data_IF_356428405110
#
_entry.id   IF_356428405110
#
_cell.length_a   1.000
_cell.length_b   1.000
_cell.length_c   1.000
_cell.angle_alpha   90.00
_cell.angle_beta   90.00
_cell.angle_gamma   90.00
#
_symmetry.space_group_name_H-M   'P 1'
#
loop_
_entity.id
_entity.type
_entity.pdbx_description
1 polymer ?
#
# COMPACT_ATOMS: atom_id res chain seq x y z
N UNK A 1 -31.83 -30.40 -26.42
CA UNK A 1 -30.42 -30.98 -26.05
C UNK A 1 -29.57 -30.38 -25.75
N UNK A 2 -28.84 -29.86 -24.62
CA UNK A 2 -27.68 -28.87 -24.11
C UNK A 2 -26.67 -29.15 -24.65
N UNK A 3 -26.28 -28.07 -25.10
CA UNK A 3 -25.13 -27.67 -25.57
C UNK A 3 -23.67 -26.49 -24.64
N UNK A 4 -23.27 -27.40 -23.99
CA UNK A 4 -22.46 -26.82 -22.96
C UNK A 4 -21.17 -26.21 -24.12
N UNK A 5 -20.63 -25.14 -24.14
CA UNK A 5 -19.46 -24.66 -24.71
C UNK A 5 -18.97 -24.10 -23.53
N UNK A 6 -17.67 -24.85 -23.25
CA UNK A 6 -16.66 -24.56 -22.36
C UNK A 6 -16.33 -22.91 -21.82
N UNK A 7 -16.80 -22.86 -20.40
CA UNK A 7 -16.53 -22.25 -19.48
C UNK A 7 -14.95 -22.60 -18.74
N UNK A 8 -13.89 -22.61 -19.47
CA UNK A 8 -12.90 -22.58 -19.09
C UNK A 8 -11.76 -21.35 -20.12
N UNK A 9 -11.76 -20.51 -19.28
CA UNK A 9 -10.95 -19.13 -19.80
C UNK A 9 -11.53 -17.59 -19.05
N UNK A 10 -12.26 -17.63 -17.97
CA UNK A 10 -12.95 -16.39 -17.13
C UNK A 10 -12.79 -16.12 -16.19
N UNK A 11 -11.09 -17.33 -15.38
CA UNK A 11 -11.23 -17.26 -13.96
C UNK A 11 -9.80 -16.50 -13.71
N UNK A 12 -8.91 -16.09 -14.50
CA UNK A 12 -7.77 -15.40 -14.20
C UNK A 12 -7.42 -14.15 -14.84
N UNK A 13 -8.71 -12.90 -14.79
CA UNK A 13 -8.22 -11.68 -15.37
C UNK A 13 -8.72 -10.67 -14.37
N UNK A 14 -8.50 -10.89 -12.96
CA UNK A 14 -8.70 -10.02 -12.30
C UNK A 14 -6.95 -9.84 -11.31
N UNK A 15 -6.26 -9.72 -12.05
CA UNK A 15 -4.73 -9.27 -11.58
C UNK A 15 -4.35 -8.36 -12.81
N UNK A 16 -4.96 -6.97 -13.00
CA UNK A 16 -4.42 -5.77 -13.78
C UNK A 16 -4.63 -4.87 -13.36
N UNK A 17 -3.46 -4.66 -13.03
CA UNK A 17 -2.77 -2.94 -11.96
C UNK A 17 -1.77 -2.29 -12.98
N UNK A 18 -1.70 -1.98 -13.18
CA UNK A 18 -0.96 -1.23 -14.72
C UNK A 18 0.51 -0.24 -13.36
N UNK A 19 1.55 -0.67 -14.31
CA UNK A 19 2.95 0.03 -13.37
C UNK A 19 2.85 1.42 -13.64
N UNK A 20 3.05 2.49 -13.14
CA UNK A 20 3.66 3.55 -13.35
C UNK A 20 4.63 3.98 -12.44
N UNK A 21 5.53 3.65 -13.40
CA UNK A 21 7.34 4.13 -12.36
C UNK A 21 7.26 5.23 -13.22
N UNK A 22 7.57 6.41 -12.09
CA UNK A 22 8.31 7.53 -12.21
C UNK A 22 9.17 7.47 -12.41
N UNK A 23 9.63 8.17 -14.33
CA UNK A 23 11.20 7.78 -14.47
C UNK A 23 12.00 8.83 -13.98
N UNK A 24 13.09 8.90 -13.15
CA UNK A 24 14.26 9.75 -13.12
C UNK A 24 15.45 8.78 -13.53
N UNK A 25 15.60 8.86 -14.67
CA UNK A 25 17.62 8.40 -15.25
C UNK A 25 18.32 9.46 -14.68
N UNK A 26 19.08 9.73 -13.53
CA UNK A 26 20.28 10.75 -13.91
C UNK A 26 21.18 9.79 -13.16
N UNK A 27 22.56 9.44 -14.07
CA UNK A 27 23.96 9.11 -14.01
C UNK A 27 24.54 8.16 -12.68
N UNK A 28 24.87 7.60 -13.19
CA UNK A 28 25.88 6.55 -12.47
C UNK A 28 27.06 7.54 -12.05
N UNK A 29 27.18 7.40 -10.53
CA UNK A 29 28.52 8.09 -10.02
C UNK A 29 28.77 7.03 -8.54
N UNK A 30 29.93 6.46 -8.66
CA UNK A 30 30.53 6.04 -7.58
C UNK A 30 29.92 5.99 -6.35
N UNK A 31 30.08 4.36 -5.61
CA UNK A 31 30.37 4.42 -4.07
C UNK A 31 30.67 5.34 -3.02
N UNK A 32 30.14 5.34 -2.18
CA UNK A 32 30.98 5.62 -1.39
C UNK A 32 30.14 4.76 0.43
N UNK A 33 31.01 3.30 0.77
CA UNK A 33 30.53 3.01 1.98
C UNK A 33 30.66 3.75 3.20
N UNK A 34 30.21 4.16 3.98
CA UNK A 34 30.37 5.01 5.03
C UNK A 34 29.07 5.12 6.14
N UNK A 35 29.23 3.91 6.72
CA UNK A 35 28.45 4.13 8.32
C UNK A 35 28.81 2.33 8.88
N UNK A 36 30.15 2.52 9.47
CA UNK A 36 30.31 1.64 10.45
C UNK A 36 28.78 1.31 11.62
N UNK A 37 28.38 1.20 11.32
CA UNK A 37 27.27 -0.02 12.80
C UNK A 37 26.84 -0.90 12.26
N UNK A 38 27.27 -2.09 13.79
CA UNK A 38 26.61 -3.34 13.59
C UNK A 38 25.35 -3.67 12.46
N UNK A 39 25.45 -4.13 11.62
CA UNK A 39 23.69 -4.46 10.89
C UNK A 39 23.83 -5.86 11.89
N UNK A 40 22.70 -5.41 12.67
CA UNK A 40 21.71 -6.47 12.89
C UNK A 40 21.34 -7.11 11.46
N UNK A 41 21.46 -8.12 10.67
CA UNK A 41 20.65 -8.61 9.36
C UNK A 41 19.35 -8.06 9.15
N UNK A 42 19.24 -7.35 8.99
CA UNK A 42 17.89 -7.04 9.05
C UNK A 42 16.88 -8.27 8.26
N UNK A 43 15.70 -8.77 9.24
CA UNK A 43 15.27 -10.07 9.24
C UNK A 43 14.48 -10.55 8.08
N UNK A 44 14.12 -9.15 7.48
CA UNK A 44 13.01 -9.03 6.24
C UNK A 44 13.84 -8.74 5.12
N UNK A 45 13.95 -9.46 3.58
CA UNK A 45 13.98 -9.47 2.33
C UNK A 45 13.09 -9.04 1.74
N UNK A 46 13.06 -8.74 0.59
CA UNK A 46 12.05 -8.59 -0.63
C UNK A 46 12.02 -9.99 -1.55
N UNK A 47 11.15 -10.35 -1.51
CA UNK A 47 10.86 -11.86 -2.05
C UNK A 47 10.26 -11.52 -3.57
N UNK A 48 10.00 -12.41 -4.40
CA UNK A 48 9.31 -12.55 -5.83
C UNK A 48 7.85 -12.82 -5.67
N UNK A 49 7.37 -13.06 -4.31
CA UNK A 49 5.80 -13.24 -4.19
C UNK A 49 5.54 -13.93 -2.89
N UNK A 50 4.48 -13.78 -2.38
CA UNK A 50 3.65 -14.01 -1.25
C UNK A 50 4.09 -15.36 -0.66
N UNK A 51 4.01 -15.70 0.67
CA UNK A 51 3.54 -16.99 1.46
C UNK A 51 5.34 -16.59 2.17
N UNK A 52 6.11 -15.70 2.73
CA UNK A 52 6.82 -16.03 3.17
C UNK A 52 6.57 -15.72 4.71
N UNK A 53 7.57 -16.18 5.66
CA UNK A 53 6.78 -16.24 7.20
C UNK A 53 7.97 -15.70 7.73
N UNK A 54 7.87 -15.03 8.92
CA UNK A 54 8.79 -14.26 9.92
C UNK A 54 8.12 -14.35 10.94
N UNK A 55 8.78 -14.43 11.92
CA UNK A 55 8.63 -14.68 13.14
C UNK A 55 9.17 -13.43 13.91
N UNK A 56 8.67 -12.57 13.35
CA UNK A 56 8.78 -10.76 14.31
C UNK A 56 7.70 -10.59 15.59
N UNK A 57 8.51 -9.96 16.60
CA UNK A 57 7.43 -9.20 17.33
C UNK A 57 7.22 -7.90 17.77
N UNK A 58 5.87 -7.99 17.99
CA UNK A 58 5.67 -6.68 17.34
C UNK A 58 6.47 -4.86 18.10
N UNK A 59 7.09 -5.42 18.67
CA UNK A 59 8.01 -4.30 19.44
C UNK A 59 8.97 -4.51 18.62
N UNK A 60 9.37 -5.99 17.77
CA UNK A 60 10.79 -5.47 16.98
C UNK A 60 10.50 -4.56 15.85
N UNK A 61 9.05 -4.78 14.81
CA UNK A 61 8.70 -4.16 13.76
C UNK A 61 8.89 -3.05 13.63
N UNK A 62 8.28 -2.04 14.62
CA UNK A 62 9.03 -0.78 14.21
C UNK A 62 10.45 -1.09 14.11
N UNK A 63 11.76 -1.22 14.85
CA UNK A 63 13.02 -0.91 14.37
C UNK A 63 13.14 -1.68 12.99
N UNK A 64 12.83 -2.59 12.88
CA UNK A 64 12.84 -3.49 11.56
C UNK A 64 12.54 -2.79 10.46
N UNK A 65 11.39 -2.72 10.28
CA UNK A 65 10.63 -1.76 9.47
C UNK A 65 11.50 -0.28 8.71
N UNK A 66 11.85 0.67 10.15
CA UNK A 66 12.33 1.87 9.80
C UNK A 66 13.45 1.37 9.16
N UNK A 67 14.74 0.21 9.73
CA UNK A 67 15.67 0.29 9.12
C UNK A 67 15.55 -0.37 7.59
N UNK A 68 14.38 -1.13 7.42
CA UNK A 68 14.29 -1.57 6.07
C UNK A 68 13.94 -0.58 4.70
N UNK A 69 13.11 -0.04 5.87
CA UNK A 69 12.42 1.70 4.91
C UNK A 69 13.69 2.19 4.04
N UNK A 70 15.40 2.39 5.36
CA UNK A 70 15.92 3.20 4.96
C UNK A 70 16.97 2.77 3.96
N UNK A 71 16.75 1.26 3.52
CA UNK A 71 17.72 -0.04 3.49
C UNK A 71 17.55 -0.25 1.60
N UNK A 72 16.27 -0.48 1.64
CA UNK A 72 15.39 -1.33 0.74
C UNK A 72 15.70 -0.24 -0.78
N UNK A 73 15.53 -0.77 -1.63
CA UNK A 73 15.39 0.25 -3.16
C UNK A 73 14.03 -0.10 -3.42
N UNK A 74 13.22 -0.73 -3.02
CA UNK A 74 12.11 -1.60 -3.28
C UNK A 74 10.89 -1.60 -2.42
N UNK A 75 9.50 -1.22 -3.12
CA UNK A 75 8.46 -1.54 -1.92
C UNK A 75 8.07 -3.36 -1.58
N UNK A 76 7.62 -3.43 -0.63
CA UNK A 76 6.89 -4.29 -0.17
C UNK A 76 6.05 -3.95 0.41
N UNK A 77 5.41 -5.70 0.54
CA UNK A 77 3.52 -5.29 1.54
C UNK A 77 4.01 -6.60 2.24
N UNK A 78 3.66 -6.28 3.70
CA UNK A 78 3.05 -7.83 4.44
C UNK A 78 2.11 -7.44 5.39
N UNK A 79 1.79 -8.29 5.93
CA UNK A 79 0.53 -8.73 6.64
C UNK A 79 1.05 -9.00 8.33
N UNK A 80 0.79 -8.35 9.33
CA UNK A 80 0.94 -9.03 10.81
C UNK A 80 -0.51 -9.28 10.79
N UNK A 81 -0.35 -10.86 11.41
CA UNK A 81 -1.20 -11.27 12.36
C UNK A 81 -0.96 -12.53 13.24
N UNK A 82 -1.32 -12.63 14.48
CA UNK A 82 -1.18 -13.28 15.80
C UNK A 82 0.02 -13.65 15.82
N UNK A 83 0.97 -12.31 16.03
CA UNK A 83 2.54 -12.59 16.08
C UNK A 83 3.48 -12.77 15.11
N UNK A 84 3.18 -13.10 14.18
CA UNK A 84 3.97 -13.58 12.56
C UNK A 84 3.63 -12.68 11.57
N UNK A 85 4.38 -12.69 11.02
CA UNK A 85 4.59 -11.17 9.58
C UNK A 85 4.62 -12.40 8.10
N UNK A 86 3.61 -12.21 7.33
CA UNK A 86 3.46 -12.67 6.39
C UNK A 86 3.91 -11.75 5.06
N UNK A 87 4.38 -12.01 4.30
CA UNK A 87 4.68 -11.17 2.80
C UNK A 87 3.40 -11.85 2.25
N UNK A 88 2.39 -10.47 1.76
CA UNK A 88 1.76 -10.80 0.68
C UNK A 88 1.60 -10.02 -0.62
N UNK A 89 2.81 -9.74 -0.74
CA UNK A 89 2.95 -8.55 -1.83
C UNK A 89 3.67 -9.68 -3.28
N UNK A 90 4.12 -8.94 -4.12
CA UNK A 90 4.64 -9.11 -5.23
C UNK A 90 5.64 -8.74 -5.60
N UNK A 91 6.75 -8.03 -5.22
CA UNK A 91 7.72 -7.17 -6.09
C UNK A 91 8.04 -7.19 -7.67
N UNK A 92 7.37 -5.92 -8.22
CA UNK A 92 7.83 -6.42 -9.50
C UNK A 92 8.95 -5.72 -10.08
N UNK A 93 9.66 -6.08 -10.79
CA UNK A 93 11.05 -5.52 -11.86
C UNK A 93 10.63 -4.24 -11.74
N UNK A 94 9.30 -3.27 -12.01
CA UNK A 94 9.63 -1.95 -11.85
C UNK A 94 9.48 -0.70 -10.56
N UNK A 95 10.00 -2.18 -9.46
CA UNK A 95 9.95 -1.57 -7.87
C UNK A 95 8.51 -1.37 -7.50
N UNK A 96 7.65 -1.54 -7.71
CA UNK A 96 6.09 -1.50 -7.73
C UNK A 96 5.91 -2.95 -6.59
N UNK A 97 4.89 -2.69 -6.08
CA UNK A 97 4.59 -4.16 -5.31
C UNK A 97 3.02 -4.33 -5.88
N UNK A 98 2.51 -5.61 -6.13
CA UNK A 98 1.04 -6.14 -6.54
C UNK A 98 0.74 -7.00 -5.12
N UNK A 99 -0.42 -6.83 -4.42
CA UNK A 99 -0.72 -7.23 -3.29
C UNK A 99 -1.54 -8.88 -4.28
N UNK A 100 -1.18 -9.67 -3.21
CA UNK A 100 -2.15 -11.12 -3.70
C UNK A 100 -3.59 -10.90 -2.76
N UNK A 101 -4.51 -10.21 -2.68
CA UNK A 101 -5.67 -10.23 -2.67
C UNK A 101 -6.51 -11.38 -2.01
N UNK A 102 -6.41 -12.71 -2.98
CA UNK A 102 -6.86 -13.99 -2.82
C UNK A 102 -6.21 -14.81 -1.84
N UNK A 103 -4.86 -14.63 -1.73
CA UNK A 103 -3.79 -15.36 -0.82
C UNK A 103 -3.94 -14.61 -0.18
N UNK A 104 -4.16 -13.67 0.76
CA UNK A 104 -4.27 -12.74 1.94
C UNK A 104 -5.69 -13.30 2.70
N UNK A 105 -6.73 -13.22 1.96
CA UNK A 105 -7.87 -13.57 2.53
C UNK A 105 -7.98 -15.38 2.77
N UNK A 106 -7.38 -16.68 1.59
CA UNK A 106 -6.88 -17.57 2.06
C UNK A 106 -6.21 -17.86 3.64
N UNK A 107 -5.25 -17.05 3.26
CA UNK A 107 -4.34 -17.30 4.77
C UNK A 107 -5.07 -16.91 5.81
N UNK A 108 -5.90 -15.89 6.16
CA UNK A 108 -6.87 -15.50 7.27
C UNK A 108 -7.89 -16.00 7.09
N UNK A 109 -8.55 -16.80 6.44
CA UNK A 109 -9.94 -18.08 6.84
C UNK A 109 -9.16 -19.16 7.12
N UNK A 110 -7.72 -20.10 6.22
CA UNK A 110 -7.37 -21.20 6.69
C UNK A 110 -6.59 -21.23 8.30
N UNK A 111 -5.83 -20.53 8.13
CA UNK A 111 -4.50 -20.15 9.17
C UNK A 111 -5.06 -19.27 10.68
N UNK A 112 -6.13 -18.24 10.30
CA UNK A 112 -6.19 -17.24 11.19
C UNK A 112 -7.49 -16.75 11.20
N UNK A 113 -8.36 -17.99 11.32
CA UNK A 113 -9.63 -17.70 11.51
C UNK A 113 -10.64 -17.17 12.51
N UNK A 114 -9.84 -16.94 13.63
CA UNK A 114 -9.93 -16.19 15.14
C UNK A 114 -9.58 -14.86 15.22
N UNK A 115 -8.58 -14.56 14.35
CA UNK A 115 -7.90 -13.37 14.35
C UNK A 115 -9.55 -11.94 14.22
N UNK A 116 -9.42 -11.21 15.28
CA UNK A 116 -10.26 -9.87 14.86
C UNK A 116 -9.54 -8.76 13.95
N UNK A 117 -8.42 -8.36 14.55
CA UNK A 117 -7.34 -7.26 13.81
C UNK A 117 -6.31 -8.24 13.21
N UNK A 118 -5.76 -7.39 11.95
CA UNK A 118 -4.58 -7.71 11.31
C UNK A 118 -4.11 -6.38 10.71
N UNK A 119 -2.76 -6.19 10.58
CA UNK A 119 -1.96 -4.85 10.51
C UNK A 119 -1.07 -5.14 9.15
N UNK A 120 -1.86 -4.39 8.23
CA UNK A 120 -1.14 -4.11 6.88
C UNK A 120 -0.27 -3.21 6.95
N UNK A 121 1.29 -3.86 6.09
CA UNK A 121 2.38 -2.57 6.77
C UNK A 121 3.21 -2.75 5.55
N UNK A 122 3.46 -1.39 4.94
CA UNK A 122 3.65 -0.79 4.15
C UNK A 122 5.19 -0.30 4.06
N UNK A 123 6.80 -0.25 3.64
CA UNK A 123 7.81 0.44 3.77
C UNK A 123 7.49 1.31 3.03
N UNK A 124 7.98 2.72 2.86
CA UNK A 124 8.49 3.62 1.78
C UNK A 124 9.78 3.75 1.75
N UNK A 125 10.37 2.94 1.14
CA UNK A 125 11.76 3.56 0.45
C UNK A 125 12.29 4.22 0.20
N UNK A 126 13.28 5.10 1.33
CA UNK A 126 14.03 6.20 0.98
C UNK A 126 14.55 6.61 0.10
N UNK A 127 15.22 5.49 -1.27
CA UNK A 127 15.66 5.68 -2.87
C UNK A 127 16.37 6.17 -2.71
N UNK A 128 17.50 6.61 -2.10
CA UNK A 128 18.80 7.31 -2.59
C UNK A 128 18.17 8.98 -2.04
N UNK A 129 16.87 9.36 -1.71
CA UNK A 129 16.29 10.80 -1.37
C UNK A 129 17.18 11.10 -0.29
N UNK A 130 17.19 12.61 -0.23
CA UNK A 130 18.05 13.52 1.06
C UNK A 130 17.18 12.82 2.32
N UNK A 131 18.23 12.73 3.41
CA UNK A 131 18.14 12.03 4.51
C UNK A 131 17.09 12.95 5.63
N UNK A 132 16.35 13.67 4.67
CA UNK A 132 15.52 14.10 5.76
C UNK A 132 13.28 13.82 5.33
N UNK A 133 13.46 13.63 4.08
CA UNK A 133 12.35 13.20 3.46
C UNK A 133 11.48 12.39 4.45
N UNK A 134 10.18 13.15 4.72
CA UNK A 134 9.04 12.44 5.49
C UNK A 134 8.39 11.81 3.94
N UNK A 135 7.87 10.69 4.14
CA UNK A 135 7.11 10.46 2.91
C UNK A 135 5.53 9.56 3.44
N UNK A 136 4.38 10.53 3.40
CA UNK A 136 3.27 10.06 3.97
C UNK A 136 2.20 8.93 3.31
N UNK A 137 1.71 7.88 3.42
CA UNK A 137 0.47 7.60 2.48
C UNK A 137 0.21 8.62 1.29
N UNK A 138 0.53 7.57 0.19
CA UNK A 138 -0.28 8.48 -1.02
C UNK A 138 -1.38 7.87 -1.53
N UNK A 139 -1.74 8.23 -2.73
CA UNK A 139 -3.07 7.88 -3.01
C UNK A 139 -3.33 6.26 -3.19
N UNK A 140 -2.69 5.66 -3.67
CA UNK A 140 -2.30 4.44 -4.68
C UNK A 140 -2.03 3.34 -3.10
N UNK A 141 -1.48 4.22 -2.35
CA UNK A 141 -1.47 3.13 -0.62
C UNK A 141 -3.07 3.66 0.19
N UNK A 142 -3.48 4.84 -0.14
CA UNK A 142 -5.38 4.56 0.33
C UNK A 142 -6.37 3.72 -0.13
N UNK A 143 -6.45 3.92 -1.33
CA UNK A 143 -6.83 3.13 -2.78
C UNK A 143 -6.51 1.32 -2.48
N UNK A 144 -5.49 1.37 -2.10
CA UNK A 144 -5.22 -0.04 -2.51
C UNK A 144 -5.44 -0.91 -1.07
N UNK A 145 -5.11 -0.30 -0.12
CA UNK A 145 -5.88 -0.40 1.63
C UNK A 145 -7.57 -0.39 2.07
N UNK A 146 -7.58 0.65 0.88
CA UNK A 146 -9.12 0.45 1.18
C UNK A 146 -10.01 -0.18 0.28
N UNK A 147 -9.76 -0.77 -0.60
CA UNK A 147 -10.37 -2.03 -1.47
C UNK A 147 -9.79 -2.93 -0.90
N UNK A 148 -8.15 -3.75 -0.43
CA UNK A 148 -8.26 -4.52 0.12
C UNK A 148 -8.91 -4.92 1.84
N UNK A 149 -8.96 -3.74 3.07
CA UNK A 149 -9.94 -4.11 3.75
C UNK A 149 -11.40 -3.88 3.53
N UNK A 150 -11.98 -3.79 2.55
CA UNK A 150 -13.44 -3.79 2.33
C UNK A 150 -13.20 -5.39 1.87
N UNK A 151 -12.51 -5.68 1.14
CA UNK A 151 -12.75 -7.34 0.72
C UNK A 151 -12.42 -8.32 2.00
N UNK A 152 -11.50 -8.34 2.54
CA UNK A 152 -10.85 -8.93 4.32
C UNK A 152 -12.11 -8.67 5.34
N UNK A 153 -12.99 -7.76 5.10
CA UNK A 153 -13.61 -7.52 6.14
C UNK A 153 -15.36 -8.22 5.75
N UNK A 154 -15.58 -8.00 4.43
CA UNK A 154 -16.01 -8.81 4.10
C UNK A 154 -16.35 -10.44 4.01
N UNK A 155 -15.44 -10.87 3.69
CA UNK A 155 -15.23 -11.75 3.37
C UNK A 155 -14.65 -12.62 4.75
N UNK A 156 -14.24 -12.31 5.79
CA UNK A 156 -13.43 -12.52 6.93
C UNK A 156 -14.23 -12.40 8.29
N UNK A 157 -14.78 -10.92 8.39
CA UNK A 157 -15.45 -10.26 9.42
C UNK A 157 -13.92 -9.67 9.94
N UNK A 158 -12.92 -9.61 9.91
CA UNK A 158 -11.48 -9.65 10.31
C UNK A 158 -11.36 -7.98 9.94
N UNK A 159 -10.91 -7.11 11.00
CA UNK A 159 -10.25 -5.29 10.76
C UNK A 159 -8.73 -5.48 10.13
N UNK A 160 -9.11 -4.59 8.86
CA UNK A 160 -7.57 -4.50 8.90
C UNK A 160 -7.29 -3.01 9.11
N UNK A 161 -5.83 -2.88 9.68
CA UNK A 161 -5.38 -1.19 10.15
C UNK A 161 -4.16 -1.28 9.07
N UNK A 162 -3.82 0.12 9.37
CA UNK A 162 -2.51 0.63 8.25
C UNK A 162 -1.71 0.74 8.45
N UNK A 163 -0.52 0.33 8.52
CA UNK A 163 0.93 0.90 8.97
C UNK A 163 1.99 1.12 7.60
N UNK A 164 2.36 2.36 7.73
CA UNK A 164 3.64 3.14 6.56
C UNK A 164 4.31 2.96 7.28
N UNK A 165 6.09 2.50 7.42
CA UNK A 165 7.18 2.84 7.76
C UNK A 165 8.04 3.53 6.86
N UNK A 166 8.17 4.90 6.75
CA UNK A 166 9.57 5.43 5.91
C UNK A 166 10.55 5.84 6.23
N UNK A 167 10.97 5.09 7.75
CA UNK A 167 12.58 5.22 7.81
C UNK A 167 12.58 6.79 8.45
N UNK A 168 11.87 7.14 9.46
CA UNK A 168 11.52 8.38 9.75
C UNK A 168 10.55 8.90 10.86
N UNK A 169 9.38 7.89 10.54
CA UNK A 169 8.46 7.37 11.65
C UNK A 169 7.37 6.51 11.40
N UNK A 170 6.46 6.98 11.98
CA UNK A 170 5.13 5.44 11.53
C UNK A 170 3.77 6.55 10.84
N UNK A 171 2.93 6.11 9.96
CA UNK A 171 2.36 6.33 9.64
C UNK A 171 0.99 5.15 9.37
N UNK A 172 0.08 6.05 10.63
CA UNK A 172 -1.24 4.93 10.70
C UNK A 172 -2.01 5.95 10.21
N UNK A 173 -3.28 4.70 9.33
CA UNK A 173 -4.10 5.39 8.88
C UNK A 173 -5.43 5.31 9.12
N UNK A 174 -6.76 5.31 9.04
CA UNK A 174 -7.99 4.50 8.90
C UNK A 174 -8.88 5.70 8.09
N UNK A 175 -9.61 4.58 7.19
CA UNK A 175 -10.13 5.12 6.36
C UNK A 175 -12.01 4.92 6.99
N UNK A 176 -12.78 5.63 7.04
CA UNK A 176 -13.89 5.56 7.50
C UNK A 176 -14.71 4.68 6.67
N UNK A 177 -16.18 3.90 7.41
CA UNK A 177 -17.03 2.97 6.41
C UNK A 177 -17.99 3.95 5.87
N UNK A 178 -17.78 5.44 5.00
CA UNK A 178 -18.52 6.25 4.36
C UNK A 178 -17.56 5.97 2.88
N UNK A 179 -16.10 6.33 3.42
CA UNK A 179 -15.08 5.75 2.25
C UNK A 179 -15.21 4.44 1.77
N UNK A 180 -14.87 3.29 2.48
CA UNK A 180 -15.33 1.63 2.12
C UNK A 180 -16.29 2.09 1.62
N UNK A 181 -17.32 2.53 1.91
CA UNK A 181 -18.98 2.46 0.28
C UNK A 181 -18.49 2.42 -0.52
N UNK A 182 -18.00 3.93 -0.76
CA UNK A 182 -17.92 4.51 -1.90
C UNK A 182 -17.17 3.83 -2.61
N UNK A 183 -15.61 3.34 -2.53
CA UNK A 183 -14.82 2.17 -3.00
C UNK A 183 -15.65 0.93 -2.79
N UNK A 184 -16.51 0.24 -2.35
CA UNK A 184 -17.32 -0.86 -2.85
C UNK A 184 -18.59 -0.73 -4.03
N UNK A 185 -18.87 0.74 -3.78
CA UNK A 185 -19.66 1.23 -4.80
C UNK A 185 -18.98 1.02 -6.62
N UNK A 186 -17.76 1.79 -6.40
CA UNK A 186 -16.75 1.56 -7.56
C UNK A 186 -16.60 0.17 -7.98
N UNK A 187 -15.97 -0.23 -7.13
CA UNK A 187 -15.89 -1.68 -7.40
C UNK A 187 -16.88 -2.83 -8.24
N UNK A 188 -18.04 -2.80 -7.89
CA UNK A 188 -19.21 -2.75 -8.08
C UNK A 188 -19.61 -2.57 -9.50
N UNK A 189 -19.47 -1.16 -9.81
CA UNK A 189 -19.70 -0.59 -10.99
C UNK A 189 -18.78 -0.71 -11.92
N UNK A 190 -17.30 -1.16 -11.56
CA UNK A 190 -16.45 -2.05 -12.89
C UNK A 190 -16.48 -2.93 -13.20
N UNK A 191 -16.82 -4.19 -12.28
CA UNK A 191 -17.56 -5.06 -12.39
C UNK A 191 -18.67 -5.41 -13.70
N UNK A 192 -19.71 -4.76 -12.95
CA UNK A 192 -21.02 -4.55 -13.88
C UNK A 192 -20.45 -4.38 -15.34
N UNK A 193 -19.13 -2.76 -15.83
CA UNK A 193 -19.40 -2.44 -17.42
C UNK A 193 -18.76 -3.55 -17.80
N UNK A 194 -17.71 -4.30 -16.73
CA UNK A 194 -17.37 -5.46 -17.67
C UNK A 194 -18.22 -6.68 -17.88
N UNK A 195 -18.79 -7.02 -17.19
CA UNK A 195 -20.07 -8.33 -17.60
C UNK A 195 -20.94 -7.66 -18.51
N UNK A 196 -20.94 -6.30 -18.80
CA UNK A 196 -21.53 -5.68 -20.00
C UNK A 196 -20.94 -5.90 -20.92
N UNK A 197 -19.69 -6.66 -21.47
CA UNK A 197 -18.61 -5.97 -22.06
C UNK A 197 -18.38 -4.62 -23.14
N UNK A 198 -18.50 -3.88 -21.98
CA UNK A 198 -17.98 -2.23 -22.41
C UNK A 198 -16.94 -2.96 -21.98
N UNK A 199 -15.77 -1.79 -22.44
CA UNK A 199 -14.59 -1.31 -21.60
C UNK A 199 -14.56 -0.79 -20.66
N UNK A 200 -13.77 -1.41 -19.47
CA UNK A 200 -14.15 -0.13 -18.00
C UNK A 200 -13.68 1.01 -18.43
N UNK A 201 -14.66 2.44 -17.60
CA UNK A 201 -14.14 3.74 -18.42
C UNK A 201 -12.92 3.58 -17.51
N UNK A 202 -11.49 3.22 -18.55
CA UNK A 202 -10.29 3.86 -18.20
C UNK A 202 -9.95 5.13 -18.52
N UNK A 203 -10.38 6.20 -17.72
CA UNK A 203 -9.67 7.37 -18.03
C UNK A 203 -8.39 7.75 -17.63
N UNK A 204 -7.02 7.19 -18.19
CA UNK A 204 -5.74 7.14 -17.51
C UNK A 204 -5.22 6.68 -16.56
N UNK A 205 -5.22 5.46 -16.63
CA UNK A 205 -4.27 4.38 -15.69
C UNK A 205 -5.06 4.02 -14.69
N UNK A 206 -5.94 4.47 -14.33
CA UNK A 206 -6.36 3.88 -12.87
C UNK A 206 -7.83 3.12 -12.66
N UNK A 207 -8.84 3.71 -13.76
CA UNK A 207 -9.87 2.65 -13.97
C UNK A 207 -11.01 3.19 -13.10
N UNK A 208 -11.44 4.25 -12.77
CA UNK A 208 -12.85 4.76 -12.24
C UNK A 208 -12.80 6.08 -12.03
N UNK A 209 -14.31 6.72 -12.62
CA UNK A 209 -14.35 8.38 -12.59
C UNK A 209 -14.10 8.91 -11.15
N UNK A 210 -14.94 8.09 -10.13
CA UNK A 210 -14.26 8.35 -9.01
C UNK A 210 -12.68 8.32 -8.22
N UNK A 211 -12.01 7.49 -8.71
CA UNK A 211 -10.54 6.86 -8.99
C UNK A 211 -9.83 8.10 -9.25
N UNK A 212 -9.95 8.55 -10.79
CA UNK A 212 -9.62 9.61 -11.38
C UNK A 212 -10.06 10.87 -10.83
N UNK A 213 -11.20 11.26 -9.88
CA UNK A 213 -11.31 13.04 -9.28
C UNK A 213 -10.71 13.10 -7.95
N UNK A 214 -10.67 11.66 -7.78
CA UNK A 214 -10.25 11.75 -5.80
C UNK A 214 -8.54 11.40 -6.17
N UNK A 215 -7.84 10.90 -7.28
CA UNK A 215 -6.42 10.71 -7.46
C UNK A 215 -6.68 12.16 -8.29
N UNK A 216 -7.21 13.07 -8.88
CA UNK A 216 -7.04 14.53 -8.96
C UNK A 216 -6.65 14.92 -8.19
N UNK A 217 -7.87 15.05 -7.06
CA UNK A 217 -8.17 16.05 -6.13
C UNK A 217 -7.17 15.82 -5.09
N UNK A 218 -6.70 14.36 -5.42
CA UNK A 218 -5.84 14.34 -3.70
C UNK A 218 -3.97 14.99 -4.57
N UNK A 219 -3.41 14.57 -5.75
CA UNK A 219 -2.04 14.70 -6.19
C UNK A 219 -2.22 16.22 -6.33
N UNK A 220 -3.62 16.74 -6.85
CA UNK A 220 -3.50 18.35 -7.30
C UNK A 220 -3.02 19.01 -5.50
N UNK A 221 -3.58 18.00 -4.02
CA UNK A 221 -3.49 18.65 -2.75
C UNK A 221 -2.09 18.44 -2.58
N UNK A 222 -1.83 17.10 -2.82
CA UNK A 222 -0.13 16.82 -2.44
C UNK A 222 1.00 17.92 -3.27
N UNK A 223 0.56 17.65 -4.51
CA UNK A 223 1.36 18.61 -5.16
C UNK A 223 1.44 20.10 -4.85
N UNK A 224 0.03 20.73 -4.59
CA UNK A 224 -0.23 22.19 -4.08
C UNK A 224 0.69 22.01 -2.72
N UNK A 225 0.58 21.08 -1.82
CA UNK A 225 0.89 21.44 0.09
C UNK A 225 2.07 21.33 -0.10
N UNK A 226 3.08 19.73 -0.75
CA UNK A 226 4.11 18.94 -0.55
C UNK A 226 5.21 20.12 -1.14
N UNK A 227 4.88 20.77 -2.21
CA UNK A 227 5.82 21.73 -2.77
C UNK A 227 5.58 23.24 -2.98
N UNK A 228 4.92 23.38 -1.60
CA UNK A 228 4.90 24.52 -1.06
C UNK A 228 6.01 25.23 -0.25
N UNK A 229 6.90 25.87 -0.69
CA UNK A 229 8.54 25.99 -0.80
C UNK A 229 7.77 27.40 0.81
N UNK A 230 6.63 28.17 1.14
CA UNK A 230 6.79 28.74 1.94
C UNK A 230 5.87 28.14 3.21
N UNK A 231 5.84 26.58 3.63
CA UNK A 231 5.56 26.49 4.36
C UNK A 231 6.99 25.32 5.18
N UNK A 232 7.52 24.98 6.36
CA UNK A 232 8.35 23.89 6.59
C UNK A 232 8.03 22.39 6.40
N UNK A 233 8.53 21.61 6.34
CA UNK A 233 7.78 20.39 5.91
C UNK A 233 6.95 19.83 7.02
N UNK A 234 7.27 20.24 8.49
CA UNK A 234 6.70 20.08 9.26
C UNK A 234 4.82 20.12 9.56
N UNK A 235 5.25 21.70 8.57
CA UNK A 235 3.81 22.21 8.49
C UNK A 235 3.02 21.97 6.81
N UNK A 236 3.68 21.60 6.22
CA UNK A 236 3.26 21.08 5.09
C UNK A 236 2.25 19.38 5.08
N UNK A 237 2.99 18.88 6.19
CA UNK A 237 2.40 17.37 6.67
C UNK A 237 1.13 17.77 7.32
N UNK A 238 1.17 18.76 8.30
CA UNK A 238 -0.13 19.23 9.14
C UNK A 238 -0.97 19.54 8.37
N UNK A 239 -0.64 20.60 7.18
CA UNK A 239 -1.97 21.06 6.11
C UNK A 239 -2.46 19.57 5.44
N UNK A 240 -1.42 18.54 4.99
CA UNK A 240 -1.71 17.53 4.23
C UNK A 240 -2.81 17.14 5.20
N UNK A 241 -2.53 16.82 6.04
CA UNK A 241 -3.22 15.58 6.75
C UNK A 241 -4.76 16.48 7.11
N UNK A 242 -4.77 17.94 7.76
CA UNK A 242 -5.72 18.14 7.69
C UNK A 242 -6.84 18.12 6.16
N UNK A 243 -6.34 18.56 5.54
CA UNK A 243 -6.73 18.61 3.91
C UNK A 243 -7.80 17.37 3.75
N UNK A 244 -6.74 16.02 4.14
CA UNK A 244 -7.29 14.86 3.91
C UNK A 244 -8.54 14.01 4.80
N UNK A 245 -8.48 14.65 5.81
CA UNK A 245 -9.10 14.24 7.23
C UNK A 245 -10.65 14.93 6.08
N UNK A 246 -10.65 16.15 5.55
CA UNK A 246 -12.16 16.41 4.88
C UNK A 246 -12.59 15.26 3.70
N UNK A 247 -11.61 14.21 3.16
CA UNK A 247 -12.33 12.77 2.70
C UNK A 247 -12.52 11.55 3.26
N UNK A 248 -13.03 11.82 4.47
CA UNK A 248 -13.35 10.98 5.40
C UNK A 248 -12.33 9.81 5.92
N UNK A 249 -11.03 10.43 6.05
CA UNK A 249 -9.50 8.97 6.24
C UNK A 249 -9.01 10.18 7.65
N UNK A 250 -8.83 9.40 8.68
CA UNK A 250 -8.01 9.56 9.07
C UNK A 250 -6.20 9.37 9.60
N UNK A 251 -5.51 10.67 9.86
CA UNK A 251 -4.16 10.13 9.45
C UNK A 251 -4.07 10.31 10.82
N UNK A 252 -2.46 9.35 11.27
CA UNK A 252 -1.83 9.83 12.47
C UNK A 252 -0.35 9.84 11.99
N UNK A 253 0.52 10.64 12.55
CA UNK A 253 2.14 10.55 12.01
C UNK A 253 2.74 10.78 13.64
N UNK A 254 3.50 9.32 13.89
CA UNK A 254 4.43 9.64 14.78
C UNK A 254 5.89 9.55 14.37
N UNK A 255 6.65 10.29 14.69
CA UNK A 255 8.42 10.67 14.84
C UNK A 255 8.76 9.73 15.62
N UNK A 256 9.52 8.70 14.81
CA UNK A 256 10.96 8.37 15.70
C UNK A 256 11.59 9.50 16.64
N UNK A 257 11.33 8.58 18.08
CA UNK A 257 12.11 9.33 19.18
C UNK A 257 13.73 9.19 18.62
N UNK A 258 14.23 9.99 18.64
CA UNK A 258 16.15 10.36 18.35
C UNK A 258 16.95 9.40 18.91
#
# INVERSE_FOLDING_TARGET
MKKKLVLFGAISLLTFNIACSATTNRNSRSEKPGLTGIIETNPIKVVKGPGTVYDISINQIQRIYHQFAKTTQKEDVHLYVDGKLYDIGFAEKTGSVIIDSDYTIKLLKEKHPNSKNVIFIHPHPLNNVDSEEIRPPNNQDIWTYATLKTKIRKETGINLEAVIYDGRGVWTYEITEKFESEVNKSILYQKKQLEEGKAPIFTTGTGNLYHDIFFTLLNKLEKKILEDNSLSREEQIKKYIEEIKKLDIIFTYTPLEK
#
